data_IF_109496654402
#
_entry.id   IF_109496654402
#
_cell.length_a   1.000
_cell.length_b   1.000
_cell.length_c   1.000
_cell.angle_alpha   90.00
_cell.angle_beta   90.00
_cell.angle_gamma   90.00
#
_symmetry.space_group_name_H-M   'P 1'
#
loop_
_entity.id
_entity.type
_entity.pdbx_description
1 polymer ?
#
# COMPACT_ATOMS: atom_id res chain seq x y z
N UNK A 1 -32.98 18.83 69.08
CA UNK A 1 -32.90 18.93 67.89
C UNK A 1 -31.40 18.45 66.94
N UNK A 2 -31.14 17.62 66.34
CA UNK A 2 -30.07 17.05 65.69
C UNK A 2 -29.70 17.17 64.27
N UNK A 3 -29.59 18.35 63.86
CA UNK A 3 -29.24 18.48 62.40
C UNK A 3 -28.66 17.40 61.71
N UNK A 4 -28.73 16.60 60.30
CA UNK A 4 -27.50 15.36 60.38
C UNK A 4 -27.32 16.23 59.19
N UNK A 5 -25.97 16.54 58.96
CA UNK A 5 -25.68 17.33 57.86
C UNK A 5 -24.89 16.36 56.91
N UNK A 6 -25.75 15.99 55.36
CA UNK A 6 -25.71 15.38 54.43
C UNK A 6 -24.50 15.58 53.52
N UNK A 7 -22.84 14.91 53.36
CA UNK A 7 -22.12 15.21 52.48
C UNK A 7 -22.36 14.13 51.68
N UNK A 8 -22.57 15.42 50.25
CA UNK A 8 -22.86 14.57 48.98
C UNK A 8 -21.58 14.25 48.66
N UNK A 9 -20.79 12.91 48.30
CA UNK A 9 -19.16 12.92 47.79
C UNK A 9 -19.90 12.43 46.45
N UNK A 10 -19.38 13.77 45.51
CA UNK A 10 -19.50 13.45 43.84
C UNK A 10 -18.17 12.88 43.43
N UNK A 11 -18.13 11.44 42.89
CA UNK A 11 -17.01 10.99 42.81
C UNK A 11 -16.79 11.32 40.95
N UNK A 12 -15.87 12.18 40.94
CA UNK A 12 -15.69 11.84 39.52
C UNK A 12 -14.74 11.37 38.89
N UNK A 13 -15.63 10.19 38.08
CA UNK A 13 -15.09 9.62 36.98
C UNK A 13 -14.41 10.17 36.15
N UNK A 14 -12.96 10.05 36.35
CA UNK A 14 -12.20 10.25 35.03
C UNK A 14 -12.04 9.35 34.05
N UNK A 15 -12.72 9.41 32.72
CA UNK A 15 -13.02 8.30 32.04
C UNK A 15 -11.46 8.79 31.29
N UNK A 16 -10.19 7.95 31.08
CA UNK A 16 -9.08 8.33 30.72
C UNK A 16 -9.14 7.57 29.27
N UNK A 17 -9.62 7.77 28.29
CA UNK A 17 -9.72 7.94 26.81
C UNK A 17 -8.40 7.64 26.93
N UNK A 18 -7.78 6.36 26.61
CA UNK A 18 -6.32 6.18 25.99
C UNK A 18 -6.34 6.24 24.65
N UNK A 19 -6.16 7.33 24.51
CA UNK A 19 -5.78 8.02 23.11
C UNK A 19 -4.20 6.85 22.46
N UNK A 20 -5.10 5.37 21.71
CA UNK A 20 -3.88 4.85 21.63
C UNK A 20 -3.02 6.02 20.08
N UNK A 21 -1.63 6.03 20.74
CA UNK A 21 -0.68 6.49 19.91
C UNK A 21 -0.38 5.73 18.38
N UNK A 22 -0.66 6.33 17.53
CA UNK A 22 -0.36 5.28 16.07
C UNK A 22 1.01 4.04 16.56
N UNK A 23 1.05 2.84 16.54
CA UNK A 23 2.00 2.53 16.26
C UNK A 23 3.20 2.65 14.69
N UNK A 24 4.50 2.84 15.26
CA UNK A 24 5.34 3.13 13.71
C UNK A 24 6.08 1.91 13.90
N UNK A 25 5.57 0.74 13.36
CA UNK A 25 6.24 -0.43 13.72
C UNK A 25 7.13 -0.81 12.36
N UNK A 26 7.35 0.62 10.77
CA UNK A 26 7.62 -0.15 10.09
C UNK A 26 7.79 1.52 9.44
N UNK A 27 8.61 1.80 8.15
CA UNK A 27 9.63 2.91 7.62
C UNK A 27 8.13 3.49 6.67
N UNK A 28 7.35 2.61 6.51
CA UNK A 28 6.10 2.77 5.66
C UNK A 28 4.83 3.86 6.53
N UNK A 29 5.04 4.00 8.20
CA UNK A 29 4.16 4.29 8.47
C UNK A 29 4.31 5.61 8.69
N UNK A 30 5.62 5.74 8.89
CA UNK A 30 6.13 7.23 8.81
C UNK A 30 5.80 8.97 7.64
N UNK A 31 4.87 8.09 6.33
CA UNK A 31 4.19 8.99 5.76
C UNK A 31 2.81 9.68 5.93
N UNK A 32 2.07 9.57 6.95
CA UNK A 32 0.62 9.54 7.26
C UNK A 32 0.04 8.83 6.10
N UNK A 33 -0.15 7.39 5.74
CA UNK A 33 -0.70 6.38 5.46
C UNK A 33 -1.47 6.16 5.85
N UNK A 34 -3.09 6.13 5.66
CA UNK A 34 -3.90 5.32 6.82
C UNK A 34 -4.17 4.18 6.34
N UNK A 35 -3.60 2.64 6.77
CA UNK A 35 -4.23 1.51 6.77
C UNK A 35 -5.51 1.37 6.25
N UNK A 36 -5.95 0.05 5.93
CA UNK A 36 -4.83 -0.89 4.43
C UNK A 36 -4.55 0.07 3.90
N UNK A 37 -3.49 0.14 3.34
CA UNK A 37 -2.88 0.97 2.13
C UNK A 37 -2.15 0.14 0.59
N UNK A 38 -2.06 0.77 -0.41
CA UNK A 38 -1.15 0.45 -1.41
C UNK A 38 -0.07 1.61 -2.05
N UNK A 39 0.95 1.03 -1.27
CA UNK A 39 2.17 2.38 -1.95
C UNK A 39 2.99 2.09 -2.48
N UNK A 40 4.19 2.81 -2.91
CA UNK A 40 5.31 2.89 -3.52
C UNK A 40 6.45 3.14 -2.34
N UNK A 41 7.54 1.86 -3.00
CA UNK A 41 8.90 2.58 -1.74
C UNK A 41 9.94 2.68 -2.70
N UNK A 42 10.48 3.10 -2.94
CA UNK A 42 10.59 4.93 -2.19
C UNK A 42 10.03 5.18 -3.22
N UNK A 43 9.48 6.69 -2.17
CA UNK A 43 8.24 7.49 -3.15
C UNK A 43 9.01 8.19 -4.64
N UNK A 44 10.09 8.48 -4.08
CA UNK A 44 10.96 8.79 -5.25
C UNK A 44 12.47 8.13 -5.94
N UNK A 45 12.87 7.76 -6.50
CA UNK A 45 13.40 7.34 -7.21
C UNK A 45 13.94 7.58 -8.78
N UNK A 46 15.08 8.16 -8.58
CA UNK A 46 16.09 9.34 -9.71
C UNK A 46 17.14 8.15 -10.47
N UNK A 47 17.30 8.80 -11.35
CA UNK A 47 18.21 7.90 -12.32
C UNK A 47 18.72 8.59 -13.43
N UNK A 48 19.56 8.35 -14.36
CA UNK A 48 19.78 9.60 -15.65
C UNK A 48 19.20 9.37 -16.72
N UNK A 49 18.86 10.15 -17.90
CA UNK A 49 17.89 9.78 -19.16
C UNK A 49 18.60 8.81 -19.66
N UNK A 50 17.25 7.90 -20.06
CA UNK A 50 17.36 7.16 -20.76
C UNK A 50 18.24 5.35 -19.95
N UNK A 51 18.17 5.68 -18.68
CA UNK A 51 18.22 4.75 -17.21
C UNK A 51 17.43 4.26 -16.94
N UNK A 52 17.14 3.10 -16.23
CA UNK A 52 16.28 2.56 -15.50
C UNK A 52 16.69 2.80 -13.96
N UNK A 53 15.22 2.80 -13.75
CA UNK A 53 14.92 2.67 -12.52
C UNK A 53 14.05 2.24 -11.56
N UNK A 54 14.46 1.24 -10.23
CA UNK A 54 13.07 0.51 -9.55
C UNK A 54 12.17 1.15 -8.52
N UNK A 55 11.13 1.05 -8.67
CA UNK A 55 9.89 1.39 -6.95
C UNK A 55 9.07 0.34 -7.00
N UNK A 56 9.02 -0.06 -5.84
CA UNK A 56 8.53 -1.34 -5.29
C UNK A 56 6.79 -1.15 -4.86
N UNK A 57 5.73 -1.92 -5.37
CA UNK A 57 4.70 -1.87 -4.80
C UNK A 57 4.22 -2.64 -3.99
N UNK A 58 4.22 -1.85 -2.63
CA UNK A 58 4.00 -2.43 -0.72
C UNK A 58 2.32 -2.52 -0.86
N UNK A 59 2.02 -3.24 0.06
CA UNK A 59 0.44 -2.94 0.93
C UNK A 59 1.16 -3.06 2.19
N UNK A 60 0.47 -1.77 2.93
CA UNK A 60 0.39 -1.32 4.12
C UNK A 60 -0.61 -2.09 5.65
N UNK A 61 -0.66 -2.72 6.11
CA UNK A 61 -1.09 -3.31 7.34
C UNK A 61 -2.44 -4.32 6.87
N UNK A 62 -2.38 -4.58 5.81
CA UNK A 62 -3.93 -5.79 5.32
C UNK A 62 -3.56 -6.67 6.14
N UNK A 63 -5.17 -6.77 6.34
CA UNK A 63 -5.82 -7.73 7.11
C UNK A 63 -6.33 -9.08 6.21
N UNK A 64 -6.19 -10.63 6.64
CA UNK A 64 -6.82 -11.65 5.81
C UNK A 64 -7.09 -11.56 4.49
N UNK A 65 -5.94 -11.04 3.50
CA UNK A 65 -6.19 -10.80 1.89
C UNK A 65 -5.53 -12.00 1.13
N UNK A 66 -6.19 -12.16 0.34
CA UNK A 66 -5.90 -13.80 -0.32
C UNK A 66 -5.49 -13.08 -1.76
N UNK A 67 -6.22 -11.68 -1.96
CA UNK A 67 -5.47 -10.74 -3.30
C UNK A 67 -5.35 -9.84 -3.77
N UNK A 68 -4.58 -9.10 -4.00
CA UNK A 68 -4.34 -7.42 -4.38
C UNK A 68 -4.95 -7.58 -6.34
N UNK A 69 -5.55 -6.47 -6.51
CA UNK A 69 -5.00 -6.13 -7.93
C UNK A 69 -5.09 -4.47 -7.78
N UNK A 70 -3.66 -3.88 -8.36
CA UNK A 70 -2.78 -2.77 -8.26
C UNK A 70 -2.84 -2.46 -9.64
N UNK A 71 -4.01 -1.26 -10.05
CA UNK A 71 -4.20 -0.43 -11.20
C UNK A 71 -3.40 0.63 -10.74
N UNK A 72 -2.67 0.96 -11.74
CA UNK A 72 -1.18 1.95 -11.47
C UNK A 72 -1.48 2.85 -12.86
N UNK A 73 -1.11 4.55 -12.35
CA UNK A 73 -1.27 5.02 -14.19
C UNK A 73 0.03 5.72 -13.65
N UNK A 74 0.94 5.92 -15.10
CA UNK A 74 2.29 6.35 -15.14
C UNK A 74 2.30 7.57 -16.27
N UNK A 75 3.11 8.36 -16.40
CA UNK A 75 3.23 9.11 -17.50
C UNK A 75 4.34 8.39 -18.54
N UNK A 76 3.67 8.21 -19.58
CA UNK A 76 4.00 7.27 -20.18
C UNK A 76 4.71 8.21 -21.70
N UNK A 77 4.60 9.48 -21.29
CA UNK A 77 5.12 10.08 -22.06
C UNK A 77 7.09 9.90 -21.59
N UNK A 78 7.36 9.98 -20.72
CA UNK A 78 8.72 10.17 -20.03
C UNK A 78 9.12 8.73 -19.38
N UNK A 79 8.06 7.63 -19.41
CA UNK A 79 8.20 6.29 -18.43
C UNK A 79 7.82 5.27 -19.52
N UNK A 80 8.59 4.15 -19.84
CA UNK A 80 8.10 2.85 -20.18
C UNK A 80 8.48 1.62 -18.82
N UNK A 81 7.49 0.61 -18.59
CA UNK A 81 7.48 -0.26 -18.10
C UNK A 81 8.71 -1.08 -18.77
N UNK A 82 9.96 -1.71 -18.02
CA UNK A 82 10.58 -2.35 -18.42
C UNK A 82 10.68 -3.76 -17.86
N UNK A 83 10.28 -4.10 -16.84
CA UNK A 83 10.62 -5.05 -16.01
C UNK A 83 9.58 -5.08 -14.98
N UNK A 84 8.82 -6.05 -14.41
CA UNK A 84 8.33 -6.31 -13.32
C UNK A 84 8.23 -7.99 -12.74
N UNK A 85 8.36 -7.73 -11.45
CA UNK A 85 8.71 -9.33 -10.99
C UNK A 85 7.93 -9.25 -9.73
N UNK A 86 7.62 -10.52 -8.99
CA UNK A 86 6.63 -10.24 -8.09
C UNK A 86 7.51 -10.40 -6.98
N UNK A 87 6.83 -9.55 -5.89
CA UNK A 87 7.17 -9.39 -4.13
C UNK A 87 7.21 -10.43 -3.84
N UNK A 88 7.56 -10.25 -2.44
CA UNK A 88 8.12 -11.38 -1.33
C UNK A 88 6.66 -11.61 -0.42
N UNK A 89 5.73 -10.71 -0.27
CA UNK A 89 4.51 -10.52 0.64
C UNK A 89 4.13 -11.38 0.39
N UNK A 90 3.75 -12.10 -0.80
CA UNK A 90 2.96 -13.50 -0.88
C UNK A 90 3.32 -14.99 -0.67
N UNK A 91 4.02 -15.68 -0.09
CA UNK A 91 4.62 -17.13 0.56
C UNK A 91 5.47 -17.29 -0.50
N UNK A 92 6.60 -17.58 -1.13
CA UNK A 92 7.35 -17.86 -1.72
C UNK A 92 7.21 -19.48 -1.60
N UNK A 93 7.13 -20.70 -0.92
CA UNK A 93 6.56 -21.98 -0.71
C UNK A 93 5.41 -21.81 -1.42
N UNK A 94 4.27 -21.18 -0.90
CA UNK A 94 3.13 -21.81 -1.59
C UNK A 94 2.74 -20.27 -2.97
N UNK A 95 3.86 -20.14 -3.62
CA UNK A 95 3.44 -18.57 -4.95
C UNK A 95 2.37 -18.52 -5.32
N UNK A 96 1.83 -17.64 -5.43
CA UNK A 96 0.86 -16.74 -6.06
C UNK A 96 0.76 -17.11 -7.26
N UNK A 97 -0.33 -16.60 -8.11
CA UNK A 97 -0.74 -16.19 -9.52
C UNK A 97 -0.06 -14.92 -9.57
N UNK A 98 0.63 -14.10 -10.37
CA UNK A 98 1.47 -13.21 -10.43
C UNK A 98 1.24 -13.05 -12.24
N UNK A 99 0.36 -12.19 -12.13
CA UNK A 99 0.19 -11.50 -13.73
C UNK A 99 0.19 -10.28 -13.94
N UNK A 100 0.64 -9.27 -15.06
CA UNK A 100 0.43 -8.38 -15.24
C UNK A 100 0.27 -7.65 -16.30
N UNK A 101 -0.77 -6.81 -16.98
CA UNK A 101 -0.49 -6.28 -18.13
C UNK A 101 -0.46 -4.49 -18.57
N UNK A 102 0.12 -4.56 -19.00
CA UNK A 102 0.52 -3.35 -19.38
C UNK A 102 0.00 -2.82 -20.49
N UNK A 103 -0.69 -2.22 -21.02
CA UNK A 103 -1.29 -1.24 -22.16
C UNK A 103 -0.74 -0.57 -23.34
N UNK A 104 0.61 0.52 -22.76
CA UNK A 104 1.57 0.60 -23.11
C UNK A 104 0.84 2.55 -23.29
N UNK A 105 0.13 2.67 -22.88
CA UNK A 105 -0.40 4.22 -22.98
C UNK A 105 -0.69 4.97 -21.31
N UNK A 106 0.26 4.29 -20.47
CA UNK A 106 0.65 5.05 -19.31
C UNK A 106 -0.46 4.53 -18.12
N UNK A 107 -0.69 3.18 -18.64
CA UNK A 107 -1.87 2.09 -17.28
C UNK A 107 -1.31 0.77 -17.46
N UNK A 108 -0.81 0.23 -15.95
CA UNK A 108 -0.56 -1.16 -15.69
C UNK A 108 -1.18 -1.43 -14.61
N UNK A 109 -2.25 -2.55 -15.00
CA UNK A 109 -2.61 -3.65 -13.90
C UNK A 109 -1.77 -5.01 -13.54
N UNK A 110 -1.74 -5.20 -12.21
CA UNK A 110 -1.02 -5.73 -11.86
C UNK A 110 -1.45 -6.98 -11.08
N UNK A 111 -1.60 -8.00 -10.40
CA UNK A 111 -2.38 -9.18 -10.37
C UNK A 111 -1.61 -10.00 -9.47
N UNK A 112 -1.74 -10.11 -7.77
CA UNK A 112 -1.22 -11.23 -7.67
C UNK A 112 -2.02 -11.69 -6.68
N UNK A 113 -2.39 -13.34 -6.12
CA UNK A 113 -3.29 -13.71 -5.89
C UNK A 113 -2.86 -15.62 -5.22
N UNK A 114 -3.67 -15.77 -4.91
CA UNK A 114 -3.67 -17.22 -4.03
C UNK A 114 -5.19 -18.04 -5.03
N UNK A 115 -4.24 -19.26 -5.42
CA UNK A 115 -5.77 -19.96 -5.31
C UNK A 115 -5.95 -20.73 -4.96
N UNK A 116 -6.96 -21.38 -4.57
CA UNK A 116 -7.44 -22.21 -3.58
C UNK A 116 -8.54 -21.61 -2.11
N UNK A 117 -9.22 -22.01 -1.73
CA UNK A 117 -9.51 -21.75 -0.65
C UNK A 117 -8.49 -21.25 0.84
N UNK A 118 -8.53 -21.32 2.12
CA UNK A 118 -8.35 -20.81 2.97
C UNK A 118 -6.36 -20.48 3.33
N UNK A 119 -6.17 -19.78 2.07
CA UNK A 119 -5.05 -19.00 1.96
C UNK A 119 -4.76 -17.70 2.06
N UNK A 120 -4.52 -17.07 2.87
CA UNK A 120 -4.97 -15.94 3.39
C UNK A 120 -3.05 -15.08 4.02
N UNK A 121 -2.85 -14.04 3.62
CA UNK A 121 -2.37 -13.03 4.64
C UNK A 121 -2.33 -11.90 5.30
N UNK A 122 -2.20 -11.28 5.85
CA UNK A 122 -1.59 -9.80 7.11
C UNK A 122 -0.43 -9.11 7.03
N UNK A 123 -0.61 -8.29 7.46
CA UNK A 123 0.60 -7.42 7.57
C UNK A 123 1.22 -6.32 6.36
N UNK A 124 2.24 -6.60 6.08
CA UNK A 124 3.16 -5.29 5.50
C UNK A 124 4.21 -5.87 4.75
N UNK A 125 4.32 -5.76 2.95
CA UNK A 125 5.30 -6.29 2.35
C UNK A 125 5.00 -5.84 1.04
N UNK A 126 6.00 -6.59 0.51
CA UNK A 126 6.53 -6.24 -1.15
C UNK A 126 5.78 -6.98 -2.45
N UNK A 127 4.60 -6.60 -2.90
CA UNK A 127 3.86 -7.09 -3.56
C UNK A 127 4.37 -7.23 -4.86
N UNK A 128 4.83 -6.13 -5.51
CA UNK A 128 5.76 -5.66 -6.94
C UNK A 128 7.03 -5.34 -7.31
N UNK A 129 8.21 -5.60 -7.90
CA UNK A 129 9.09 -4.33 -7.87
C UNK A 129 9.03 -4.45 -9.91
N UNK A 130 9.12 -2.90 -9.43
CA UNK A 130 8.63 -2.77 -11.30
C UNK A 130 9.66 -1.88 -11.31
N UNK A 131 10.44 -2.00 -12.62
CA UNK A 131 11.72 -1.27 -13.41
C UNK A 131 11.25 -0.68 -14.47
N UNK A 132 11.25 0.48 -14.46
CA UNK A 132 10.47 1.52 -15.80
C UNK A 132 12.13 2.60 -15.79
N UNK A 133 12.07 2.08 -17.47
CA UNK A 133 12.72 3.21 -18.49
C UNK A 133 12.21 4.38 -18.25
N UNK A 134 13.67 5.78 -18.55
CA UNK A 134 13.33 7.40 -18.31
C UNK A 134 13.69 7.69 -20.22
N UNK A 135 12.45 8.02 -20.59
CA UNK A 135 12.46 8.27 -22.05
C UNK A 135 13.13 9.77 -22.62
N UNK A 136 12.05 10.88 -21.22
CA UNK A 136 12.48 12.32 -21.40
C UNK A 136 13.04 12.46 -19.89
N UNK A 137 13.66 14.03 -19.81
CA UNK A 137 13.99 14.41 -18.64
C UNK A 137 13.40 14.72 -18.10
N UNK A 138 13.12 15.00 -16.40
CA UNK A 138 12.23 15.41 -15.65
C UNK A 138 11.44 14.33 -14.69
N UNK A 139 10.65 14.94 -13.68
CA UNK A 139 9.76 14.19 -13.08
C UNK A 139 8.34 13.09 -13.82
N UNK A 140 8.53 11.76 -13.84
CA UNK A 140 7.80 10.83 -14.53
C UNK A 140 6.99 10.76 -13.39
N UNK A 141 5.33 10.83 -13.03
CA UNK A 141 4.78 10.75 -12.28
C UNK A 141 4.21 9.07 -12.33
N UNK A 142 4.03 8.88 -10.66
CA UNK A 142 3.15 6.88 -11.07
C UNK A 142 2.34 7.07 -10.21
N UNK A 143 1.03 6.66 -10.18
CA UNK A 143 0.04 6.70 -9.14
C UNK A 143 -0.84 5.75 -9.38
N UNK A 144 -1.07 4.82 -7.51
CA UNK A 144 -1.93 4.16 -7.75
C UNK A 144 -3.34 4.44 -7.49
N UNK A 145 -4.31 4.12 -8.32
CA UNK A 145 -5.58 4.53 -8.65
C UNK A 145 -6.38 3.81 -7.82
N UNK A 146 -7.44 4.79 -7.51
CA UNK A 146 -8.57 3.93 -6.82
C UNK A 146 -9.72 3.22 -7.29
N UNK A 147 -9.61 2.14 -8.36
CA UNK A 147 -9.85 0.95 -8.91
C UNK A 147 -8.92 -0.21 -8.17
N UNK A 148 -7.62 0.28 -8.02
CA UNK A 148 -7.19 -1.06 -6.92
C UNK A 148 -7.72 -1.35 -5.99
N UNK A 149 -7.63 -2.93 -6.06
CA UNK A 149 -8.48 -3.84 -4.97
C UNK A 149 -7.90 -4.75 -4.28
N UNK A 150 -8.15 -4.73 -2.67
CA UNK A 150 -8.15 -6.00 -1.97
C UNK A 150 -9.01 -6.73 -1.91
N UNK A 151 -8.89 -8.34 -1.77
CA UNK A 151 -9.62 -9.07 -1.86
C UNK A 151 -9.18 -10.07 -0.71
N UNK A 152 -10.48 -10.62 -0.10
CA UNK A 152 -10.20 -11.48 0.83
C UNK A 152 -10.21 -13.09 0.49
N UNK A 153 -10.11 -14.23 0.82
CA UNK A 153 -10.44 -15.33 0.88
C UNK A 153 -11.80 -16.09 -0.27
N UNK A 154 -12.98 -14.99 -0.37
CA UNK A 154 -14.66 -15.36 -0.90
C UNK A 154 -14.36 -14.93 -1.45
N UNK A 155 -13.32 -13.48 -2.21
CA UNK A 155 -13.35 -12.42 -3.03
C UNK A 155 -14.33 -11.45 -2.61
N UNK A 156 -14.17 -10.96 -1.90
CA UNK A 156 -15.19 -9.87 -0.80
C UNK A 156 -13.67 -8.69 -1.35
N UNK A 157 -14.30 -7.43 -1.46
CA UNK A 157 -13.28 -6.23 -1.44
C UNK A 157 -12.94 -5.90 0.03
N UNK A 158 -12.13 -5.96 0.48
CA UNK A 158 -11.36 -5.58 1.53
C UNK A 158 -11.16 -3.80 1.11
N UNK A 159 -11.92 -2.50 2.05
CA UNK A 159 -11.63 -0.87 1.89
C UNK A 159 -10.16 -0.69 1.90
N UNK A 160 -9.94 -0.15 0.91
CA UNK A 160 -8.03 0.57 1.11
C UNK A 160 -8.60 1.92 1.12
N UNK A 161 -7.91 2.42 2.35
CA UNK A 161 -7.72 3.50 3.05
C UNK A 161 -6.97 4.80 2.22
N UNK A 162 -5.32 4.18 1.92
CA UNK A 162 -4.94 5.38 1.16
C UNK A 162 -4.11 4.72 -0.35
N UNK A 163 -3.94 5.49 -1.09
CA UNK A 163 -3.64 5.12 -2.26
C UNK A 163 -1.94 5.96 -2.91
N UNK A 164 -0.83 5.31 -2.50
CA UNK A 164 0.27 6.03 -2.57
C UNK A 164 0.56 6.47 -4.40
N UNK A 165 1.35 7.56 -4.62
CA UNK A 165 1.97 8.04 -5.40
C UNK A 165 3.59 7.94 -5.55
N UNK A 166 4.30 7.76 -6.71
CA UNK A 166 5.55 7.38 -6.95
C UNK A 166 6.01 9.01 -7.32
N UNK A 167 7.58 9.26 -7.91
CA UNK A 167 8.22 10.05 -8.92
C UNK A 167 9.42 9.41 -9.40
N UNK A 168 9.42 8.96 -10.63
CA UNK A 168 10.95 8.81 -10.89
C UNK A 168 11.60 9.82 -11.88
N UNK A 169 12.56 10.43 -11.22
CA UNK A 169 13.41 11.56 -11.91
C UNK A 169 14.49 11.28 -12.77
N UNK A 170 14.17 11.78 -14.13
CA UNK A 170 15.39 11.25 -15.05
C UNK A 170 16.50 13.03 -15.00
N UNK A 171 17.66 12.94 -14.89
CA UNK A 171 18.92 13.90 -14.82
C UNK A 171 19.73 13.83 -15.94
#
# INVERSE_FOLDING_TARGET
>A
MRSINYIIAIGLVFVSCEILEPVYDNTLDLDNNSPPAILFTPETSSTTLGGSAAITLNVLEVENIAGVRARIQYDNAKLAVSTISAGSFFNASDPPVFVYDDNGSGTLDIYSFYMGSDKIKSGTGDIALIVFNTKLPGDGNIDITSESELLDENGQLIPIQSFGSGVIRAQ
#
